data_IF_982399588748
#
_entry.id   IF_982399588748
#
_cell.length_a   1.000
_cell.length_b   1.000
_cell.length_c   1.000
_cell.angle_alpha   90.00
_cell.angle_beta   90.00
_cell.angle_gamma   90.00
#
_symmetry.space_group_name_H-M   'P 1'
#
loop_
_entity.id
_entity.type
_entity.pdbx_description
1 polymer ?
#
# COMPACT_ATOMS: atom_id res chain seq x y z
N UNK A 1 5.79 4.32 51.63
CA UNK A 1 5.23 4.09 50.32
C UNK A 1 5.51 3.17 49.75
N UNK A 2 5.86 1.57 49.34
CA UNK A 2 6.17 0.72 48.54
C UNK A 2 5.95 0.97 47.25
N UNK A 3 6.24 1.07 46.32
CA UNK A 3 5.04 1.36 45.13
C UNK A 3 5.91 -0.66 44.69
N UNK A 4 4.53 -1.22 44.31
CA UNK A 4 5.18 -2.49 43.92
C UNK A 4 5.43 -2.39 42.62
N UNK A 5 7.18 -3.29 42.29
CA UNK A 5 7.65 -3.43 41.11
C UNK A 5 7.03 -4.26 40.33
N UNK A 6 5.69 -3.83 40.13
CA UNK A 6 5.13 -4.68 39.04
C UNK A 6 6.12 -5.52 37.72
N UNK A 7 6.60 -7.00 37.46
CA UNK A 7 7.19 -7.40 36.53
C UNK A 7 5.61 -7.17 35.37
N UNK A 8 5.44 -6.08 35.08
CA UNK A 8 4.72 -5.66 33.86
C UNK A 8 5.25 -6.35 32.63
N UNK A 9 4.50 -6.95 31.55
CA UNK A 9 4.58 -7.49 30.74
C UNK A 9 5.31 -8.66 30.29
N UNK A 10 5.05 -9.74 30.78
CA UNK A 10 5.40 -11.25 30.62
C UNK A 10 4.04 -11.57 30.38
N UNK A 11 4.49 -12.51 28.69
CA UNK A 11 3.71 -13.33 28.15
C UNK A 11 3.36 -14.92 28.55
N UNK A 12 2.44 -15.13 28.86
CA UNK A 12 2.43 -16.78 29.12
C UNK A 12 2.69 -17.64 27.79
N UNK A 13 3.19 -18.66 28.00
CA UNK A 13 3.63 -19.87 27.00
C UNK A 13 1.86 -20.58 27.17
N UNK A 14 1.46 -21.37 25.86
CA UNK A 14 2.77 -21.83 24.69
C UNK A 14 2.43 -20.66 23.53
N UNK A 15 3.68 -20.25 22.96
CA UNK A 15 3.80 -19.25 21.76
C UNK A 15 4.33 -20.36 20.69
N UNK A 16 3.13 -20.06 19.53
CA UNK A 16 3.61 -20.87 18.00
C UNK A 16 5.12 -20.22 17.57
N UNK A 17 5.96 -20.95 16.74
CA UNK A 17 7.44 -20.89 16.47
C UNK A 17 7.17 -20.92 15.34
N UNK A 18 7.90 -20.26 14.23
CA UNK A 18 7.92 -20.84 13.20
C UNK A 18 9.48 -20.88 12.61
N UNK A 19 9.86 -22.10 11.71
CA UNK A 19 11.09 -21.43 11.29
C UNK A 19 11.66 -21.42 9.98
N UNK A 20 11.94 -20.20 9.61
CA UNK A 20 12.18 -19.82 7.96
C UNK A 20 13.74 -20.00 7.26
N UNK A 21 14.94 -19.89 7.91
CA UNK A 21 15.93 -20.37 7.57
C UNK A 21 16.28 -21.86 7.92
N UNK A 22 17.85 -21.93 7.75
CA UNK A 22 18.57 -23.02 7.86
C UNK A 22 18.65 -23.28 9.64
N UNK A 23 18.55 -24.79 10.16
CA UNK A 23 18.28 -24.56 11.58
C UNK A 23 19.95 -24.72 11.72
N UNK A 24 19.63 -24.50 13.13
CA UNK A 24 21.01 -23.61 13.78
C UNK A 24 20.88 -21.73 13.48
N UNK A 25 20.33 -21.52 12.57
CA UNK A 25 21.28 -19.54 12.25
C UNK A 25 19.33 -19.00 13.48
N UNK A 26 18.87 -19.42 13.92
CA UNK A 26 17.74 -18.91 14.41
C UNK A 26 16.49 -17.81 13.76
N UNK A 27 16.51 -18.45 11.98
CA UNK A 27 15.66 -17.31 11.64
C UNK A 27 14.42 -18.15 11.59
N UNK A 28 13.38 -17.51 11.97
CA UNK A 28 11.87 -17.89 12.36
C UNK A 28 11.59 -16.89 13.14
N UNK A 29 9.85 -16.84 13.32
CA UNK A 29 9.40 -16.13 14.44
C UNK A 29 8.84 -16.74 15.60
N UNK A 30 8.74 -16.12 16.62
CA UNK A 30 8.08 -16.55 17.89
C UNK A 30 7.19 -15.70 17.98
N UNK A 31 5.50 -16.18 17.85
CA UNK A 31 4.38 -15.45 18.32
C UNK A 31 3.63 -15.68 19.74
N UNK A 32 2.98 -14.97 19.79
CA UNK A 32 1.28 -15.56 21.16
C UNK A 32 0.72 -15.44 20.11
N UNK A 33 -0.31 -16.40 19.76
CA UNK A 33 -1.18 -16.01 19.72
C UNK A 33 -2.71 -15.69 19.95
N UNK A 34 -2.34 -15.02 21.20
CA UNK A 34 -3.26 -14.47 21.84
C UNK A 34 -3.09 -13.05 21.97
N UNK A 35 -2.24 -12.85 20.94
CA UNK A 35 -1.64 -10.91 20.39
C UNK A 35 -1.90 -11.02 19.12
N UNK A 36 -1.22 -12.06 18.43
CA UNK A 36 -1.52 -12.08 17.00
C UNK A 36 -3.29 -12.13 16.68
N UNK A 37 -3.74 -13.17 17.09
CA UNK A 37 -5.00 -13.85 16.87
C UNK A 37 -6.07 -12.81 16.47
N UNK A 38 -6.09 -11.31 17.67
CA UNK A 38 -7.43 -10.44 17.57
C UNK A 38 -6.71 -9.43 16.45
N UNK A 39 -5.14 -9.27 15.94
CA UNK A 39 -4.91 -8.27 14.82
C UNK A 39 -5.15 -8.40 13.51
N UNK A 40 -5.08 -10.55 13.24
CA UNK A 40 -5.69 -10.95 12.43
C UNK A 40 -7.41 -11.32 12.36
N UNK A 41 -8.39 -11.51 13.54
CA UNK A 41 -9.67 -11.20 13.48
C UNK A 41 -9.77 -10.21 13.41
N UNK A 42 -9.31 -8.31 13.55
CA UNK A 42 -9.82 -7.29 12.93
C UNK A 42 -9.35 -6.79 11.62
N UNK A 43 -9.08 -8.17 10.67
CA UNK A 43 -9.09 -8.38 9.16
C UNK A 43 -10.38 -8.57 8.75
N UNK A 44 -11.13 -8.27 8.79
CA UNK A 44 -12.66 -8.26 8.24
C UNK A 44 -12.68 -7.96 6.79
N UNK A 45 -13.06 -8.63 5.91
CA UNK A 45 -13.41 -8.58 4.38
C UNK A 45 -14.69 -7.62 4.27
N UNK A 46 -14.66 -7.03 3.57
CA UNK A 46 -16.01 -5.92 2.67
C UNK A 46 -17.03 -7.25 2.35
N UNK A 47 -18.43 -6.94 2.76
CA UNK A 47 -19.39 -7.80 1.89
C UNK A 47 -19.27 -7.23 0.68
N UNK A 48 -19.04 -8.56 -0.29
CA UNK A 48 -19.49 -8.66 -1.65
C UNK A 48 -19.96 -7.94 -2.37
N UNK A 49 -19.94 -7.03 -3.33
CA UNK A 49 -21.06 -5.71 -4.07
C UNK A 49 -21.22 -6.74 -5.23
N UNK A 50 -22.40 -7.35 -5.52
CA UNK A 50 -22.87 -8.51 -6.75
C UNK A 50 -22.32 -7.46 -8.19
N UNK A 51 -22.08 -8.63 -9.02
CA UNK A 51 -21.72 -8.31 -10.58
C UNK A 51 -22.54 -7.80 -10.96
N UNK A 52 -22.59 -6.84 -11.75
CA UNK A 52 -23.88 -6.21 -12.75
C UNK A 52 -23.85 -6.96 -13.48
N UNK A 53 -24.87 -7.68 -14.64
CA UNK A 53 -24.83 -8.22 -15.44
C UNK A 53 -24.55 -7.66 -16.65
N UNK A 54 -23.24 -7.36 -17.47
CA UNK A 54 -23.08 -6.37 -18.76
C UNK A 54 -23.29 -7.39 -20.13
N UNK A 55 -24.67 -6.86 -20.81
CA UNK A 55 -24.47 -7.42 -22.05
C UNK A 55 -23.07 -7.61 -23.22
N UNK A 56 -22.82 -8.35 -23.97
CA UNK A 56 -21.76 -8.09 -24.93
C UNK A 56 -21.54 -7.33 -25.31
N UNK A 57 -22.49 -6.24 -25.61
CA UNK A 57 -22.27 -4.96 -26.02
C UNK A 57 -22.70 -3.96 -24.98
N UNK A 58 -21.79 -3.23 -24.33
CA UNK A 58 -22.77 -2.33 -23.66
C UNK A 58 -22.01 -0.93 -23.79
N UNK A 59 -22.32 0.38 -23.83
CA UNK A 59 -21.75 1.56 -23.39
C UNK A 59 -20.17 1.76 -22.94
N UNK A 60 -19.99 2.65 -23.25
CA UNK A 60 -18.61 2.62 -22.43
C UNK A 60 -19.16 3.98 -21.79
N UNK A 61 -18.54 4.01 -20.15
CA UNK A 61 -18.69 5.35 -19.72
C UNK A 61 -18.61 6.35 -19.76
N UNK A 62 -17.31 6.43 -20.34
CA UNK A 62 -16.87 8.03 -21.26
C UNK A 62 -18.11 8.60 -22.04
N UNK A 63 -18.94 7.39 -22.93
CA UNK A 63 -19.82 7.48 -23.71
C UNK A 63 -21.55 7.99 -23.02
N UNK A 64 -21.73 7.50 -21.88
CA UNK A 64 -22.64 7.39 -21.50
C UNK A 64 -22.73 8.93 -20.19
N UNK A 65 -21.55 8.82 -19.53
CA UNK A 65 -21.67 9.46 -19.02
C UNK A 65 -20.81 10.81 -18.83
N UNK A 66 -20.96 12.62 -17.98
CA UNK A 66 -20.03 13.25 -18.26
C UNK A 66 -19.10 13.39 -17.42
N UNK A 67 -17.75 13.97 -17.75
CA UNK A 67 -16.43 14.15 -16.50
C UNK A 67 -16.00 13.07 -16.17
N UNK A 68 -15.97 11.89 -16.89
CA UNK A 68 -15.38 10.32 -16.70
C UNK A 68 -14.11 10.09 -17.10
N UNK A 69 -13.11 10.88 -16.16
CA UNK A 69 -11.55 11.02 -16.80
C UNK A 69 -10.72 9.77 -16.24
N UNK A 70 -11.02 8.64 -15.40
CA UNK A 70 -10.18 7.71 -15.20
C UNK A 70 -10.47 6.07 -15.41
N UNK A 71 -11.99 6.02 -15.30
CA UNK A 71 -12.45 5.11 -15.63
C UNK A 71 -13.72 4.72 -16.90
N UNK A 72 -13.22 5.73 -18.07
CA UNK A 72 -13.75 6.10 -19.29
C UNK A 72 -13.59 4.37 -20.31
N UNK A 73 -13.16 3.62 -19.56
CA UNK A 73 -13.07 2.39 -20.24
C UNK A 73 -14.16 1.08 -19.94
N UNK A 74 -14.73 1.36 -18.53
CA UNK A 74 -15.48 0.47 -17.85
C UNK A 74 -17.02 0.55 -18.82
N UNK A 75 -18.11 -0.50 -18.68
CA UNK A 75 -19.34 -0.31 -19.28
C UNK A 75 -19.98 -0.12 -18.38
N UNK A 76 -20.72 0.73 -18.58
CA UNK A 76 -21.71 1.75 -17.81
C UNK A 76 -22.45 0.90 -16.17
N UNK A 77 -22.36 -0.31 -16.39
CA UNK A 77 -22.81 -1.22 -15.53
C UNK A 77 -21.62 -1.30 -14.15
N UNK A 78 -20.72 -1.99 -14.46
CA UNK A 78 -19.43 -1.86 -14.32
C UNK A 78 -18.85 -0.97 -13.30
N UNK A 79 -19.22 0.64 -14.28
CA UNK A 79 -18.85 1.45 -13.73
C UNK A 79 -19.67 2.04 -12.67
N UNK A 80 -21.29 2.04 -12.41
CA UNK A 80 -22.04 1.50 -11.55
C UNK A 80 -21.86 0.74 -10.20
N UNK A 81 -21.40 -0.57 -10.90
CA UNK A 81 -21.06 -1.26 -9.98
C UNK A 81 -19.95 -0.90 -8.82
N UNK A 82 -18.48 -0.15 -9.52
CA UNK A 82 -17.41 0.54 -8.93
C UNK A 82 -17.95 1.47 -8.12
N UNK A 83 -18.52 2.35 -8.25
CA UNK A 83 -18.94 3.46 -7.70
C UNK A 83 -19.68 2.90 -6.15
N UNK A 84 -20.71 1.87 -6.20
CA UNK A 84 -20.90 1.27 -5.23
C UNK A 84 -20.06 0.51 -4.12
N UNK A 85 -19.10 -0.30 -4.50
CA UNK A 85 -17.85 -0.94 -3.89
C UNK A 85 -17.18 0.46 -3.49
N UNK A 86 -16.54 1.62 -3.89
CA UNK A 86 -15.91 2.53 -3.41
C UNK A 86 -17.10 2.93 -2.58
N UNK A 87 -18.44 3.19 -2.24
CA UNK A 87 -19.01 3.87 -1.61
C UNK A 87 -18.91 3.03 -0.13
N UNK A 88 -19.00 1.71 -0.13
CA UNK A 88 -19.20 0.87 0.67
C UNK A 88 -17.55 0.68 1.67
N UNK A 89 -16.79 1.10 0.79
CA UNK A 89 -15.28 0.61 1.49
C UNK A 89 -14.48 2.03 1.79
N UNK A 90 -15.18 2.91 1.65
CA UNK A 90 -14.60 4.79 2.06
C UNK A 90 -15.54 5.43 2.99
N UNK A 91 -16.34 5.55 2.23
CA UNK A 91 -17.69 6.25 2.92
C UNK A 91 -19.07 5.77 3.15
N UNK A 92 -19.18 4.49 4.14
CA UNK A 92 -20.51 3.42 3.59
C UNK A 92 -21.90 4.54 4.69
N UNK A 93 -21.26 5.40 5.98
CA UNK A 93 -21.97 5.90 6.39
C UNK A 93 -22.47 7.26 5.87
N UNK A 94 -21.52 7.90 4.61
CA UNK A 94 -22.23 9.47 4.51
C UNK A 94 -22.77 9.30 3.08
N UNK A 95 -22.06 7.53 2.42
CA UNK A 95 -23.46 7.33 0.95
C UNK A 95 -22.58 7.95 -0.29
N UNK A 96 -22.99 7.90 -0.86
CA UNK A 96 -22.94 9.26 -2.09
C UNK A 96 -22.65 10.42 -2.02
N UNK A 97 -22.90 10.73 -0.97
CA UNK A 97 -23.00 12.00 -1.23
C UNK A 97 -21.73 12.65 -0.37
N UNK A 98 -20.94 12.09 0.28
CA UNK A 98 -19.54 12.25 0.19
C UNK A 98 -18.88 12.65 -0.34
N UNK A 99 -18.72 12.39 -1.63
CA UNK A 99 -18.28 12.45 -3.10
C UNK A 99 -18.86 13.22 -3.78
N UNK A 100 -19.93 13.26 -3.61
CA UNK A 100 -21.32 13.89 -4.46
C UNK A 100 -21.83 14.95 -4.20
N UNK A 101 -21.95 16.17 -4.26
CA UNK A 101 -22.73 17.11 -3.42
C UNK A 101 -23.95 16.90 -3.85
N UNK A 102 -24.92 17.13 -2.83
CA UNK A 102 -26.30 16.81 -2.92
C UNK A 102 -27.04 17.89 -3.85
N UNK A 103 -28.06 17.52 -4.85
CA UNK A 103 -28.75 19.02 -5.81
C UNK A 103 -27.77 19.34 -6.70
N UNK A 104 -26.82 18.99 -7.05
CA UNK A 104 -25.63 19.12 -8.11
C UNK A 104 -25.47 17.85 -9.05
N UNK A 105 -25.30 18.48 -10.77
CA UNK A 105 -24.58 17.17 -11.38
C UNK A 105 -23.83 16.39 -10.29
N UNK A 106 -23.69 14.66 -10.98
CA UNK A 106 -23.24 13.65 -10.16
C UNK A 106 -21.73 14.14 -11.18
N UNK A 107 -21.45 14.93 -12.52
CA UNK A 107 -20.18 15.07 -13.30
C UNK A 107 -19.66 16.14 -12.45
N UNK A 108 -20.30 17.42 -11.53
CA UNK A 108 -19.32 18.23 -10.91
C UNK A 108 -18.60 17.58 -9.95
N UNK A 109 -17.63 18.62 -9.89
CA UNK A 109 -16.36 18.48 -9.35
C UNK A 109 -16.41 19.82 -7.97
N UNK A 110 -17.17 19.87 -7.21
CA UNK A 110 -17.77 20.81 -6.29
C UNK A 110 -16.90 20.43 -5.03
N UNK A 111 -16.65 19.16 -4.90
CA UNK A 111 -16.55 18.54 -3.50
C UNK A 111 -15.02 18.24 -3.62
N UNK A 112 -14.16 18.68 -2.84
CA UNK A 112 -12.58 18.48 -2.66
C UNK A 112 -12.01 16.61 -2.76
N UNK A 113 -13.60 15.78 -2.39
CA UNK A 113 -13.61 14.68 -1.81
C UNK A 113 -13.63 13.58 -3.57
N UNK A 114 -14.06 14.72 -4.36
CA UNK A 114 -14.04 13.39 -5.59
C UNK A 114 -13.36 14.03 -6.26
N UNK A 115 -12.29 15.42 -6.17
CA UNK A 115 -11.04 15.25 -7.06
C UNK A 115 -9.68 14.60 -6.16
N UNK A 116 -9.68 14.12 -4.85
CA UNK A 116 -9.27 13.15 -4.24
C UNK A 116 -9.25 11.60 -4.77
N UNK A 117 -10.41 11.58 -4.86
CA UNK A 117 -11.24 10.24 -5.12
C UNK A 117 -10.84 9.61 -6.34
N UNK A 118 -10.75 10.55 -7.77
CA UNK A 118 -10.20 10.36 -8.82
C UNK A 118 -8.90 10.01 -8.78
N UNK A 119 -7.71 10.83 -8.18
CA UNK A 119 -6.59 10.44 -7.78
C UNK A 119 -6.27 9.23 -7.24
N UNK A 120 -7.06 9.00 -6.30
CA UNK A 120 -7.45 7.78 -5.73
C UNK A 120 -7.40 6.53 -6.08
N UNK A 121 -8.48 6.63 -6.95
CA UNK A 121 -9.14 5.62 -8.17
C UNK A 121 -7.31 5.18 -9.23
N UNK A 122 -7.16 6.42 -10.06
CA UNK A 122 -5.71 6.59 -10.52
C UNK A 122 -4.50 5.87 -9.70
N UNK A 123 -4.25 6.24 -8.69
CA UNK A 123 -3.41 5.37 -7.89
C UNK A 123 -3.49 3.57 -7.68
N UNK A 124 -4.95 3.75 -7.42
CA UNK A 124 -5.00 2.02 -7.22
C UNK A 124 -5.16 1.33 -8.30
N UNK A 125 -5.55 2.01 -9.81
CA UNK A 125 -5.31 1.25 -11.12
C UNK A 125 -3.28 1.08 -10.78
N UNK A 126 -2.92 2.05 -10.48
CA UNK A 126 -0.97 2.34 -10.69
C UNK A 126 -0.59 0.82 -9.87
N UNK A 127 -0.91 1.41 -8.85
CA UNK A 127 -0.70 0.10 -7.77
C UNK A 127 -0.63 -1.47 -8.24
N UNK A 128 -2.10 -1.72 -9.00
CA UNK A 128 -2.22 -2.99 -9.46
C UNK A 128 -1.92 -3.57 -10.51
N UNK A 129 -1.25 -2.31 -11.46
CA UNK A 129 -0.68 -2.56 -12.90
C UNK A 129 0.96 -2.81 -12.40
N UNK A 130 1.66 -1.60 -11.95
CA UNK A 130 2.88 -1.41 -12.36
C UNK A 130 4.13 -2.06 -10.96
N UNK A 131 2.88 -2.05 -9.99
CA UNK A 131 3.66 -2.64 -8.66
C UNK A 131 3.58 -4.08 -8.45
N UNK A 132 3.34 -5.10 -9.69
CA UNK A 132 3.25 -6.41 -9.38
C UNK A 132 4.09 -7.06 -8.66
N UNK A 133 5.38 -6.76 -8.68
CA UNK A 133 6.62 -7.36 -7.63
C UNK A 133 6.39 -7.30 -6.41
N UNK A 134 5.40 -5.94 -6.08
CA UNK A 134 4.99 -6.09 -4.78
C UNK A 134 3.74 -6.65 -4.50
N UNK A 135 2.54 -5.82 -5.09
CA UNK A 135 1.13 -6.89 -4.28
C UNK A 135 1.17 -7.96 -5.03
N UNK A 136 1.86 -8.43 -6.02
CA UNK A 136 1.16 -9.61 -6.65
C UNK A 136 2.40 -11.01 -6.43
N UNK A 137 3.61 -10.47 -5.98
CA UNK A 137 5.20 -11.38 -5.82
C UNK A 137 4.49 -12.69 -5.22
N UNK A 138 3.63 -13.46 -4.60
CA UNK A 138 3.46 -14.73 -4.48
C UNK A 138 3.35 -15.49 -5.24
N UNK A 139 2.96 -15.59 -6.47
CA UNK A 139 3.19 -16.47 -7.41
C UNK A 139 1.01 -17.24 -7.29
N UNK A 140 0.66 -16.61 -6.32
CA UNK A 140 -0.86 -17.02 -5.98
C UNK A 140 -1.71 -16.56 -7.03
N UNK A 141 -1.92 -17.34 -8.35
CA UNK A 141 -2.74 -17.02 -9.22
C UNK A 141 -4.14 -16.27 -8.80
N UNK A 142 -4.16 -14.64 -8.41
CA UNK A 142 -5.52 -14.34 -8.42
C UNK A 142 -5.41 -13.55 -6.78
N UNK A 143 -4.28 -13.94 -5.96
CA UNK A 143 -4.20 -13.22 -4.53
C UNK A 143 -3.69 -11.50 -4.49
N UNK A 144 -3.54 -11.36 -5.67
CA UNK A 144 -2.73 -9.79 -5.58
C UNK A 144 -3.27 -8.25 -6.06
N UNK A 145 -3.02 -7.38 -5.41
CA UNK A 145 -3.65 -6.26 -5.85
C UNK A 145 -3.91 -5.50 -4.46
N UNK A 146 -4.71 -4.29 -4.34
CA UNK A 146 -5.21 -3.36 -3.52
C UNK A 146 -6.43 -2.57 -4.07
N UNK A 147 -7.56 -2.85 -2.83
CA UNK A 147 -8.78 -1.76 -3.33
C UNK A 147 -8.57 -1.04 -2.31
N UNK A 148 -9.84 -0.15 -2.72
CA UNK A 148 -9.67 1.45 -1.39
C UNK A 148 -10.26 1.22 -0.11
N UNK A 149 -10.58 -0.99 0.30
CA UNK A 149 -10.35 -1.42 1.41
C UNK A 149 -9.39 -1.33 2.15
N UNK A 150 -8.85 -1.87 1.11
CA UNK A 150 -6.72 -1.62 1.70
C UNK A 150 -6.60 -1.06 2.79
N UNK A 151 -6.90 0.49 2.53
CA UNK A 151 -6.26 1.47 3.38
C UNK A 151 -7.77 1.76 4.16
N UNK A 152 -8.81 2.37 3.57
CA UNK A 152 -9.75 3.09 4.08
C UNK A 152 -10.50 2.37 5.00
N UNK A 153 -10.48 1.24 4.82
CA UNK A 153 -11.49 -0.55 5.98
C UNK A 153 -12.73 0.37 6.23
N UNK A 154 -13.74 1.08 5.62
CA UNK A 154 -14.81 1.93 5.59
C UNK A 154 -15.16 3.15 6.36
N UNK A 155 -13.76 3.78 6.22
CA UNK A 155 -13.57 5.09 7.07
C UNK A 155 -13.00 5.79 5.81
N UNK A 156 -13.59 7.02 6.01
CA UNK A 156 -13.82 7.99 4.80
C UNK A 156 -11.70 8.28 5.26
N UNK A 157 -10.91 8.59 6.18
CA UNK A 157 -9.70 8.79 6.77
C UNK A 157 -9.02 7.47 7.02
N UNK A 158 -7.99 6.54 6.10
CA UNK A 158 -7.70 5.42 6.67
C UNK A 158 -6.76 5.72 7.83
N UNK A 159 -7.30 4.76 8.98
CA UNK A 159 -6.59 4.68 10.72
C UNK A 159 -4.97 4.58 10.85
N UNK A 160 -3.90 4.25 9.42
CA UNK A 160 -2.66 4.12 9.61
C UNK A 160 -2.07 5.32 8.73
N UNK A 161 -2.68 6.68 8.75
CA UNK A 161 -1.97 7.22 7.67
C UNK A 161 -0.42 8.34 8.40
N UNK A 162 0.31 8.55 7.73
CA UNK A 162 1.21 9.30 8.95
C UNK A 162 1.84 10.57 7.86
N UNK A 163 1.99 11.87 8.56
CA UNK A 163 2.78 13.12 8.45
C UNK A 163 3.86 13.45 9.08
N UNK A 164 4.99 14.47 8.51
CA UNK A 164 5.82 14.80 9.06
C UNK A 164 6.50 15.38 10.65
N UNK A 165 6.73 14.73 11.43
CA UNK A 165 6.82 14.82 12.59
C UNK A 165 7.18 16.04 13.09
N UNK A 166 6.70 16.97 13.55
CA UNK A 166 7.30 18.52 13.61
C UNK A 166 8.47 18.16 14.80
N UNK A 167 9.48 19.21 14.61
CA UNK A 167 10.57 19.20 14.94
C UNK A 167 10.64 18.90 16.63
N UNK A 168 11.13 18.29 17.45
CA UNK A 168 10.99 18.50 19.12
C UNK A 168 10.75 20.21 19.73
N UNK A 169 10.56 19.90 20.71
CA UNK A 169 10.18 21.26 21.57
C UNK A 169 11.41 21.66 22.00
N UNK A 170 12.50 22.06 22.24
CA UNK A 170 13.78 21.83 22.50
C UNK A 170 14.09 23.55 22.82
N UNK A 171 14.98 23.82 24.22
CA UNK A 171 15.46 24.84 24.48
C UNK A 171 16.74 25.18 23.29
N UNK A 172 17.02 26.84 23.13
CA UNK A 172 17.85 27.01 22.00
C UNK A 172 19.00 26.35 22.38
N UNK A 173 20.46 26.37 21.38
CA UNK A 173 21.17 26.01 21.16
C UNK A 173 21.76 24.61 20.97
N UNK A 174 22.99 24.23 20.40
CA UNK A 174 23.40 23.33 19.51
C UNK A 174 23.47 21.90 20.37
N UNK A 175 24.19 22.11 22.13
CA UNK A 175 24.13 21.01 22.85
C UNK A 175 22.51 20.87 23.18
N UNK A 176 21.58 21.32 23.15
CA UNK A 176 20.27 20.70 23.31
C UNK A 176 19.53 19.95 21.87
N UNK A 177 20.25 20.03 20.96
CA UNK A 177 19.31 19.46 19.30
C UNK A 177 19.76 17.82 19.67
N UNK A 178 18.91 17.09 19.81
CA UNK A 178 18.24 15.91 19.63
C UNK A 178 18.17 15.18 18.23
N UNK A 179 18.44 16.03 17.37
CA UNK A 179 18.37 15.76 15.88
C UNK A 179 16.94 15.08 15.43
N UNK A 180 16.37 15.15 16.64
CA UNK A 180 14.75 14.24 16.62
C UNK A 180 14.79 12.49 16.84
N UNK A 181 16.20 12.48 17.90
CA UNK A 181 16.47 11.17 18.74
C UNK A 181 16.23 11.24 20.10
N UNK A 182 16.03 10.12 20.66
CA UNK A 182 16.32 10.15 22.46
C UNK A 182 14.71 10.67 22.94
N UNK A 183 13.85 10.25 22.28
CA UNK A 183 12.56 10.06 22.38
C UNK A 183 12.05 8.40 22.31
N UNK A 184 10.92 8.11 23.08
CA UNK A 184 9.88 7.32 22.52
C UNK A 184 9.42 7.85 21.49
N UNK A 185 9.85 6.63 20.34
CA UNK A 185 9.17 7.08 18.82
C UNK A 185 8.02 6.17 18.32
N UNK A 186 7.17 6.27 18.34
CA UNK A 186 5.94 5.47 18.08
C UNK A 186 6.17 4.59 16.45
N UNK A 187 6.63 5.50 15.81
CA UNK A 187 6.66 5.07 14.39
C UNK A 187 7.54 4.02 14.12
N UNK A 188 9.21 4.12 14.90
CA UNK A 188 10.37 3.23 15.30
C UNK A 188 10.19 2.40 16.48
N UNK A 189 8.37 1.79 16.72
CA UNK A 189 8.52 0.73 17.33
C UNK A 189 8.96 1.31 18.73
N UNK A 190 8.56 2.47 19.68
CA UNK A 190 8.79 2.85 20.95
C UNK A 190 10.48 3.09 21.20
N UNK A 191 11.00 2.79 20.18
CA UNK A 191 12.76 2.95 20.69
C UNK A 191 12.82 4.86 20.61
N UNK A 192 14.40 4.59 20.87
CA UNK A 192 14.97 6.22 20.44
C UNK A 192 15.29 6.43 19.38
N UNK A 193 15.46 6.07 18.28
CA UNK A 193 16.10 6.31 17.04
C UNK A 193 15.69 7.48 16.39
N UNK A 194 14.47 7.34 16.67
CA UNK A 194 13.90 9.18 15.70
C UNK A 194 12.76 8.89 15.78
N UNK A 195 12.15 10.30 16.00
CA UNK A 195 10.34 10.61 15.77
C UNK A 195 10.00 10.17 14.57
N UNK A 196 10.98 10.42 13.22
CA UNK A 196 10.61 10.35 11.95
C UNK A 196 11.41 9.90 11.07
N UNK A 197 11.21 7.79 11.24
CA UNK A 197 11.67 7.01 10.46
C UNK A 197 10.97 7.29 8.64
N UNK A 198 10.13 7.80 8.48
CA UNK A 198 9.64 7.89 7.59
C UNK A 198 9.81 8.72 6.19
N UNK A 199 9.72 10.44 6.22
CA UNK A 199 10.23 11.33 5.97
C UNK A 199 11.48 11.00 4.81
N UNK A 200 12.52 10.84 5.50
CA UNK A 200 13.85 10.78 4.59
C UNK A 200 13.90 9.62 3.56
N UNK A 201 13.00 8.76 3.69
CA UNK A 201 12.70 7.43 3.19
C UNK A 201 11.75 6.98 2.12
N UNK A 202 10.45 7.75 2.74
CA UNK A 202 9.51 7.05 1.76
C UNK A 202 8.58 8.61 1.29
N UNK A 203 8.66 9.18 2.04
CA UNK A 203 9.07 10.63 0.87
C UNK A 203 10.20 11.58 0.01
N UNK A 204 11.20 11.13 0.65
CA UNK A 204 12.46 11.36 0.10
C UNK A 204 13.26 9.72 -0.33
N UNK A 205 14.44 9.59 -0.98
CA UNK A 205 14.97 8.61 -1.39
C UNK A 205 16.87 8.88 -0.53
N UNK A 206 16.63 9.22 0.69
CA UNK A 206 18.28 8.66 1.13
C UNK A 206 18.37 7.61 1.51
N UNK A 207 19.43 7.17 1.64
CA UNK A 207 20.34 6.17 1.42
C UNK A 207 20.13 5.05 2.51
N UNK A 208 19.43 4.04 2.29
CA UNK A 208 19.08 2.96 3.04
C UNK A 208 20.63 1.78 3.63
N UNK A 209 20.84 2.12 2.68
CA UNK A 209 22.32 0.90 2.98
C UNK A 209 23.01 1.60 3.81
N UNK A 210 23.85 0.66 4.82
CA UNK A 210 24.95 1.04 5.85
C UNK A 210 25.92 0.26 5.82
N UNK A 211 25.51 -0.78 5.22
CA UNK A 211 26.88 -1.96 5.46
C UNK A 211 27.94 -1.22 4.25
N UNK A 212 29.82 -1.74 4.34
CA UNK A 212 30.22 -1.30 3.74
C UNK A 212 30.28 -2.81 2.52
N UNK A 213 30.89 -2.47 1.39
CA UNK A 213 31.07 -3.46 0.59
C UNK A 213 32.17 -4.52 -0.01
N UNK A 214 33.48 -3.57 1.47
CA UNK A 214 34.99 -4.37 0.77
C UNK A 214 34.84 -4.69 2.81
N UNK A 215 36.22 -5.34 3.55
CA UNK A 215 36.57 -5.50 4.34
C UNK A 215 36.94 -4.27 5.01
N UNK A 216 38.30 -3.72 4.41
CA UNK A 216 38.79 -2.79 4.93
C UNK A 216 38.18 -1.93 4.83
N UNK A 217 38.07 -0.38 5.32
CA UNK A 217 37.49 1.06 5.27
C UNK A 217 38.51 1.44 3.84
N UNK A 218 37.96 1.51 2.63
CA UNK A 218 38.49 2.32 1.59
C UNK A 218 37.46 3.44 1.06
N UNK A 219 36.73 3.77 1.86
CA UNK A 219 35.93 5.28 1.39
C UNK A 219 35.62 5.86 2.66
N UNK A 220 35.00 6.95 2.78
CA UNK A 220 34.29 7.62 4.08
C UNK A 220 33.29 6.73 4.22
N UNK A 221 32.70 5.72 5.53
CA UNK A 221 32.26 5.25 5.56
C UNK A 221 30.68 6.54 6.03
N UNK A 222 29.15 5.56 6.21
CA UNK A 222 28.38 6.00 6.36
C UNK A 222 28.59 6.42 7.82
N UNK A 223 27.93 7.63 8.79
CA UNK A 223 27.84 7.50 10.34
C UNK A 223 26.99 6.83 11.01
N UNK A 224 27.67 6.47 12.02
CA UNK A 224 26.63 5.25 12.90
C UNK A 224 24.98 6.28 12.73
N UNK A 225 25.05 7.50 12.89
CA UNK A 225 23.65 8.25 13.20
C UNK A 225 22.97 7.89 11.84
N UNK A 226 23.08 8.00 10.45
CA UNK A 226 22.47 7.43 9.80
C UNK A 226 22.02 5.85 9.43
N UNK A 227 23.23 5.14 10.53
CA UNK A 227 22.77 3.64 10.84
C UNK A 227 21.46 3.67 11.35
N UNK A 228 21.58 4.18 12.30
CA UNK A 228 20.41 4.46 13.52
C UNK A 228 18.80 4.93 12.45
N UNK A 229 19.13 6.24 11.93
CA UNK A 229 17.64 6.23 10.99
C UNK A 229 17.57 4.83 10.06
N UNK A 230 18.51 4.26 9.00
CA UNK A 230 17.75 3.10 8.78
C UNK A 230 17.58 2.28 9.05
N UNK A 231 18.08 1.91 10.31
CA UNK A 231 17.25 0.94 11.86
C UNK A 231 15.99 1.44 12.36
N UNK A 232 15.39 2.90 12.66
CA UNK A 232 14.34 3.01 12.83
C UNK A 232 12.89 2.70 11.90
N UNK A 233 13.43 3.05 10.24
CA UNK A 233 12.73 2.78 9.20
C UNK A 233 12.43 1.41 9.58
N UNK A 234 13.43 0.60 9.71
CA UNK A 234 13.28 -1.09 9.69
C UNK A 234 12.66 -1.53 11.05
N UNK A 235 12.33 -1.07 11.88
CA UNK A 235 11.46 -1.02 13.27
C UNK A 235 10.19 -0.73 12.82
N UNK A 236 9.88 0.28 11.95
CA UNK A 236 8.35 0.53 11.31
C UNK A 236 8.42 -0.69 10.65
N UNK A 237 9.16 -1.01 9.49
CA UNK A 237 8.80 -1.96 8.55
C UNK A 237 8.19 -3.30 9.34
N UNK A 238 8.72 -3.85 10.21
CA UNK A 238 8.68 -4.95 11.55
C UNK A 238 7.30 -4.83 11.93
N UNK A 239 7.07 -3.65 12.51
CA UNK A 239 5.87 -3.81 13.14
C UNK A 239 4.61 -3.32 12.54
N UNK A 240 4.70 -2.70 11.29
CA UNK A 240 3.77 -2.74 10.67
C UNK A 240 3.53 -3.72 9.32
N UNK A 241 4.19 -5.13 9.55
CA UNK A 241 4.17 -6.23 8.71
C UNK A 241 4.18 -7.27 10.11
N UNK A 242 4.10 -7.28 11.04
CA UNK A 242 3.91 -7.76 12.38
C UNK A 242 4.74 -9.05 12.32
N UNK A 243 6.09 -8.78 12.17
CA UNK A 243 6.91 -9.81 11.67
C UNK A 243 8.45 -9.06 12.18
N UNK A 244 9.43 -10.15 12.75
CA UNK A 244 10.74 -9.75 13.22
C UNK A 244 11.91 -9.47 11.52
N UNK A 245 13.19 -9.07 12.35
CA UNK A 245 14.32 -8.87 11.09
C UNK A 245 14.20 -9.92 10.56
N UNK A 246 14.40 -10.95 11.03
CA UNK A 246 14.41 -12.77 10.20
C UNK A 246 13.24 -12.70 9.07
N UNK A 247 12.45 -12.29 9.04
CA UNK A 247 11.59 -11.97 8.04
C UNK A 247 12.07 -11.94 6.73
N UNK A 248 13.38 -11.16 6.69
CA UNK A 248 13.89 -10.30 5.03
C UNK A 248 15.28 -10.65 5.57
N UNK A 249 15.59 -10.98 6.98
CA UNK A 249 17.20 -10.78 7.03
C UNK A 249 17.70 -11.86 7.29
N UNK A 250 19.25 -12.52 6.66
CA UNK A 250 20.13 -13.02 8.08
C UNK A 250 20.76 -12.12 8.73
N UNK A 251 20.29 -11.79 10.20
CA UNK A 251 21.11 -10.98 10.81
C UNK A 251 22.83 -10.78 11.08
N UNK A 252 23.31 -11.84 10.79
CA UNK A 252 25.04 -12.66 10.44
C UNK A 252 25.58 -11.54 9.73
N UNK A 253 24.61 -10.73 8.28
CA UNK A 253 24.66 -10.18 7.84
C UNK A 253 23.38 -9.44 6.86
N UNK A 254 23.42 -8.31 7.39
CA UNK A 254 22.00 -8.01 6.56
C UNK A 254 22.14 -6.88 5.24
N UNK A 255 23.13 -6.82 4.76
CA UNK A 255 24.12 -6.43 3.39
C UNK A 255 23.42 -7.66 2.77
N UNK A 256 24.00 -8.91 2.67
CA UNK A 256 24.25 -10.18 1.99
C UNK A 256 22.67 -10.24 1.12
N UNK A 257 22.59 -10.09 -0.21
CA UNK A 257 21.26 -10.33 -0.71
C UNK A 257 21.21 -12.41 -1.24
N UNK A 258 22.16 -12.67 -1.50
CA UNK A 258 21.97 -14.02 -1.60
C UNK A 258 21.61 -14.90 -0.35
N UNK A 259 21.99 -14.41 1.14
CA UNK A 259 21.35 -15.25 2.34
C UNK A 259 20.08 -13.98 2.84
N UNK A 260 19.36 -13.85 1.97
CA UNK A 260 18.71 -13.15 2.52
C UNK A 260 17.17 -13.67 2.07
N UNK A 261 15.98 -13.76 2.64
CA UNK A 261 14.88 -14.95 2.25
C UNK A 261 14.15 -13.52 1.58
N UNK A 262 13.49 -14.29 0.30
CA UNK A 262 13.13 -13.38 -1.10
C UNK A 262 11.86 -12.43 -0.79
N UNK A 263 11.29 -12.62 0.55
CA UNK A 263 10.68 -11.17 0.91
C UNK A 263 11.44 -9.87 0.84
N UNK A 264 12.81 -9.94 1.08
CA UNK A 264 13.68 -8.95 1.05
C UNK A 264 13.36 -7.99 -0.01
N UNK A 265 13.17 -9.24 -1.08
CA UNK A 265 13.21 -8.75 -2.31
C UNK A 265 12.09 -7.68 -2.73
N UNK A 266 10.31 -8.28 -2.24
CA UNK A 266 9.33 -7.83 -2.47
C UNK A 266 9.26 -6.34 -1.48
N UNK A 267 9.95 -6.21 -0.22
CA UNK A 267 10.49 -5.24 0.60
C UNK A 267 10.69 -3.94 0.10
N UNK A 268 11.88 -4.48 -1.10
CA UNK A 268 12.63 -3.59 -1.95
C UNK A 268 11.35 -2.99 -2.66
N UNK A 269 10.89 -3.62 -3.44
CA UNK A 269 9.78 -2.76 -4.23
C UNK A 269 8.79 -2.32 -3.55
N UNK A 270 8.42 -2.57 -2.40
CA UNK A 270 7.46 -1.72 -1.23
C UNK A 270 7.71 -0.65 -0.71
N UNK A 271 9.04 -0.13 -0.76
CA UNK A 271 9.77 0.80 -0.51
C UNK A 271 9.39 1.48 -1.32
N UNK A 272 9.86 1.60 -2.88
CA UNK A 272 9.88 2.14 -3.83
C UNK A 272 8.51 2.28 -4.48
N UNK A 273 7.64 1.40 -4.25
CA UNK A 273 5.67 1.50 -4.37
C UNK A 273 5.47 2.67 -3.16
N UNK A 274 5.94 3.04 -2.15
CA UNK A 274 5.61 4.24 -0.82
C UNK A 274 6.19 5.51 -1.34
N UNK A 275 7.40 5.41 -1.74
CA UNK A 275 7.63 6.94 -2.09
C UNK A 275 6.85 7.69 -3.49
N UNK A 276 6.89 6.58 -4.64
CA UNK A 276 6.36 6.60 -5.62
C UNK A 276 4.83 7.32 -5.49
N UNK A 277 3.85 6.66 -4.37
CA UNK A 277 2.32 6.81 -3.98
C UNK A 277 2.83 7.87 -3.24
N UNK A 278 3.59 8.59 -2.66
CA UNK A 278 3.63 9.48 -1.74
C UNK A 278 4.25 10.70 -2.55
N UNK A 279 5.41 11.00 -3.25
CA UNK A 279 5.19 11.79 -4.41
C UNK A 279 4.52 12.13 -5.72
N UNK A 280 3.62 11.09 -5.95
CA UNK A 280 3.14 11.21 -7.47
C UNK A 280 1.84 11.50 -6.88
N UNK A 281 1.12 10.93 -5.88
CA UNK A 281 -0.23 10.92 -5.54
C UNK A 281 -0.73 11.90 -4.49
N UNK A 282 -0.06 11.49 -3.44
CA UNK A 282 -0.72 12.15 -2.20
C UNK A 282 -0.19 14.18 -2.09
N UNK A 283 1.36 14.07 -2.32
CA UNK A 283 1.81 15.34 -2.54
C UNK A 283 1.17 16.32 -3.03
N UNK A 284 0.79 15.99 -4.38
CA UNK A 284 -0.45 17.24 -5.20
C UNK A 284 -1.37 17.59 -4.99
N UNK A 285 -2.12 16.96 -3.80
CA UNK A 285 -3.37 17.32 -3.09
C UNK A 285 -2.87 18.04 -2.31
N UNK A 286 -2.33 18.47 -1.68
CA UNK A 286 -1.69 19.20 -0.36
C UNK A 286 -2.91 20.63 -0.60
N UNK A 287 -3.08 20.83 -1.83
CA UNK A 287 -3.50 22.66 -2.00
C UNK A 287 -5.24 22.04 -1.76
N UNK A 288 -5.26 20.85 -2.34
CA UNK A 288 -7.24 20.30 -1.93
C UNK A 288 -7.47 19.86 -1.03
N UNK A 289 -6.39 18.88 -0.05
CA UNK A 289 -6.97 19.49 1.41
C UNK A 289 -7.56 20.33 1.95
N UNK A 290 -8.45 20.44 2.84
CA UNK A 290 -8.74 21.37 3.70
C UNK A 290 -8.16 21.30 5.30
N UNK A 291 -7.66 22.46 5.68
CA UNK A 291 -7.02 22.96 6.88
C UNK A 291 -6.89 21.66 7.68
N UNK A 292 -7.46 20.73 7.63
CA UNK A 292 -8.34 20.07 8.85
C UNK A 292 -7.93 18.47 8.43
N UNK A 293 -7.48 18.57 7.52
CA UNK A 293 -6.77 17.07 6.80
C UNK A 293 -5.42 17.39 7.04
N UNK A 294 -4.69 18.08 6.90
CA UNK A 294 -3.07 18.47 6.93
C UNK A 294 -2.41 18.36 8.20
N UNK A 295 -1.30 17.97 8.50
CA UNK A 295 0.01 17.56 9.50
C UNK A 295 -0.21 18.93 10.56
N UNK A 296 0.84 18.11 11.41
CA UNK A 296 1.03 19.65 12.35
C UNK A 296 2.01 20.67 11.39
N UNK A 297 2.47 20.15 10.64
CA UNK A 297 3.75 21.19 9.80
C UNK A 297 2.79 21.44 8.14
N UNK A 298 1.58 21.47 8.52
CA UNK A 298 0.60 21.91 7.35
C UNK A 298 0.75 20.32 5.95
N UNK A 299 1.47 19.98 6.00
CA UNK A 299 1.64 18.53 4.73
C UNK A 299 0.35 18.04 4.53
N UNK A 300 0.39 16.76 3.33
CA UNK A 300 -0.91 16.18 3.35
C UNK A 300 -0.86 14.70 4.03
N UNK A 301 -1.47 14.15 4.36
CA UNK A 301 -1.63 12.79 4.77
C UNK A 301 -0.63 11.64 3.64
N UNK A 302 0.07 11.26 3.94
CA UNK A 302 1.21 10.05 3.40
C UNK A 302 0.60 8.70 3.60
N UNK A 303 1.32 7.29 2.39
CA UNK A 303 1.01 6.14 2.92
C UNK A 303 2.60 5.66 3.24
N UNK A 304 2.40 4.58 4.10
CA UNK A 304 3.44 3.70 4.60
C UNK A 304 2.97 2.58 4.90
N UNK A 305 4.13 1.08 5.35
CA UNK A 305 3.37 -0.10 5.29
C UNK A 305 2.25 0.18 6.46
N UNK A 306 2.41 0.63 7.07
CA UNK A 306 1.11 0.27 7.94
C UNK A 306 -0.02 0.66 7.52
N UNK A 307 -0.36 1.82 6.59
CA UNK A 307 -1.66 1.94 6.01
C UNK A 307 -2.34 0.95 5.42
N UNK A 308 -1.80 -0.53 4.73
CA UNK A 308 -2.18 -1.39 4.11
C UNK A 308 -1.87 -2.37 4.85
N UNK A 309 -0.97 -2.74 5.75
CA UNK A 309 -0.46 -3.74 6.24
C UNK A 309 -1.24 -3.90 7.51
N UNK A 310 -1.35 -2.56 8.34
CA UNK A 310 -2.06 -3.06 9.45
C UNK A 310 -1.75 -4.34 10.69
N UNK A 311 -0.48 -4.15 10.68
CA UNK A 311 0.62 -5.54 11.55
C UNK A 311 0.31 -6.71 11.00
N UNK A 312 -0.13 -6.69 9.91
CA UNK A 312 0.20 -8.50 9.06
C UNK A 312 1.23 -7.94 7.89
N UNK A 313 1.69 -9.14 7.43
CA UNK A 313 2.68 -9.47 6.31
C UNK A 313 2.00 -9.01 5.34
N UNK A 314 0.84 -9.70 4.94
CA UNK A 314 -0.48 -9.61 3.98
C UNK A 314 -1.56 -8.78 3.96
N UNK A 315 -1.72 -7.30 4.09
CA UNK A 315 -3.02 -7.17 3.87
C UNK A 315 -3.97 -7.73 3.98
N UNK A 316 -5.15 -7.91 4.90
CA UNK A 316 -6.44 -8.29 4.98
C UNK A 316 -6.30 -10.02 4.59
N UNK A 317 -5.17 -10.96 5.44
CA UNK A 317 -4.67 -11.89 4.71
C UNK A 317 -4.48 -12.47 4.04
N UNK A 318 -3.99 -11.75 3.14
CA UNK A 318 -3.97 -12.48 1.25
C UNK A 318 -5.29 -12.59 0.52
N UNK A 319 -6.46 -11.48 1.09
CA UNK A 319 -7.87 -11.84 0.12
C UNK A 319 -7.48 -11.38 -0.83
N UNK A 320 -7.85 -12.05 -2.19
CA UNK A 320 -8.09 -11.64 -3.52
C UNK A 320 -8.50 -10.70 -3.69
N UNK A 321 -9.22 -9.66 -3.21
CA UNK A 321 -10.20 -8.68 -3.36
C UNK A 321 -10.46 -8.17 -4.83
N UNK A 322 -9.05 -7.78 -5.56
CA UNK A 322 -8.92 -7.56 -6.87
C UNK A 322 -9.71 -8.16 -7.85
N UNK A 323 -9.47 -9.88 -7.43
CA UNK A 323 -10.36 -10.26 -8.69
C UNK A 323 -11.98 -10.44 -8.70
N UNK A 324 -12.54 -10.11 -7.43
CA UNK A 324 -13.92 -9.74 -8.23
C UNK A 324 -14.11 -8.42 -8.14
N UNK A 325 -12.79 -7.39 -8.22
CA UNK A 325 -13.06 -6.22 -8.42
C UNK A 325 -12.31 -5.57 -10.21
N UNK A 326 -11.79 -6.23 -11.30
CA UNK A 326 -10.81 -6.14 -12.86
C UNK A 326 -11.07 -4.47 -12.53
N UNK A 327 -11.89 -3.93 -12.82
CA UNK A 327 -12.01 -2.43 -13.02
C UNK A 327 -11.22 -1.95 -12.48
N UNK A 328 -10.79 -2.54 -11.22
CA UNK A 328 -9.48 -0.89 -10.35
C UNK A 328 -7.67 -1.77 -10.98
N UNK A 329 -7.79 -2.89 -11.97
CA UNK A 329 -6.74 -2.98 -12.61
C UNK A 329 -6.08 -2.31 -13.41
N UNK A 330 -5.85 -2.68 -14.55
CA UNK A 330 -5.27 -2.66 -15.93
C UNK A 330 -6.59 -1.73 -16.54
N UNK A 331 -5.89 -0.54 -17.53
CA UNK A 331 -7.18 -0.36 -18.49
C UNK A 331 -7.82 -1.63 -19.36
N UNK A 332 -9.24 -1.83 -19.27
CA UNK A 332 -9.58 -3.06 -20.09
C UNK A 332 -9.27 -2.31 -21.64
N UNK A 333 -8.31 -2.60 -22.19
CA UNK A 333 -8.30 -2.43 -23.87
C UNK A 333 -9.71 -2.61 -24.47
N UNK A 334 -9.91 -1.85 -24.61
CA UNK A 334 -11.71 -1.65 -26.02
C UNK A 334 -11.70 -2.65 -26.54
N UNK A 335 -12.52 -3.99 -26.53
CA UNK A 335 -13.19 -4.57 -27.01
C UNK A 335 -12.86 -3.87 -28.76
N UNK A 336 -11.39 -4.60 -29.39
CA UNK A 336 -11.24 -4.45 -30.56
C UNK A 336 -12.33 -5.03 -31.23
N UNK A 337 -13.33 -3.80 -32.24
CA UNK A 337 -14.61 -4.41 -32.64
C UNK A 337 -13.87 -5.43 -34.08
N UNK A 338 -14.20 -6.81 -33.14
CA UNK A 338 -14.11 -8.13 -34.15
C UNK A 338 -15.19 -8.39 -35.09
N UNK A 339 -15.81 -6.80 -35.85
CA UNK A 339 -15.79 -6.60 -37.14
C UNK A 339 -15.62 -6.74 -38.49
N UNK A 340 -13.73 -6.71 -37.58
CA UNK A 340 -12.92 -6.81 -39.16
C UNK A 340 -12.66 -8.46 -38.99
N UNK A 341 -13.45 -8.89 -39.80
CA UNK A 341 -12.99 -10.66 -40.15
C UNK A 341 -11.64 -10.63 -40.85
N UNK A 342 -10.76 -11.16 -39.87
CA UNK A 342 -9.29 -11.32 -40.20
C UNK A 342 -8.77 -11.59 -41.56
N UNK A 343 -8.25 -10.69 -42.63
CA UNK A 343 -8.47 -10.83 -44.41
C UNK A 343 -7.78 -11.97 -44.67
N UNK A 344 -7.12 -12.75 -43.73
CA UNK A 344 -6.94 -14.56 -43.84
C UNK A 344 -7.76 -15.32 -43.83
N UNK A 345 -9.00 -15.09 -43.54
CA UNK A 345 -10.18 -15.88 -43.46
C UNK A 345 -10.79 -15.38 -44.73
N UNK A 346 -10.98 -14.61 -45.68
CA UNK A 346 -11.47 -13.78 -46.72
C UNK A 346 -10.69 -15.08 -48.02
N UNK A 347 -9.13 -14.76 -47.23
CA UNK A 347 -8.80 -15.49 -48.94
C UNK A 347 -8.60 -17.05 -49.05
N UNK A 348 -9.35 -17.55 -48.00
CA UNK A 348 -9.57 -19.48 -47.80
C UNK A 348 -10.99 -19.66 -48.83
N UNK A 349 -11.83 -18.70 -48.86
CA UNK A 349 -13.30 -18.80 -49.59
C UNK A 349 -12.93 -18.85 -51.25
N UNK A 350 -11.79 -17.97 -51.05
CA UNK A 350 -12.00 -17.48 -52.86
C UNK A 350 -11.11 -17.85 -53.46
N UNK A 351 -11.02 -19.39 -53.35
CA UNK A 351 -9.83 -20.60 -53.92
C UNK A 351 -10.68 -21.80 -54.13
N UNK A 352 -12.21 -21.75 -53.76
CA UNK A 352 -12.60 -23.20 -54.87
C UNK A 352 -12.50 -23.37 -56.14
N UNK A 353 -11.60 -24.56 -56.82
CA UNK A 353 -11.22 -24.88 -58.43
C UNK A 353 -12.46 -24.78 -58.75
N UNK A 354 -12.84 -24.16 -60.28
CA UNK A 354 -13.69 -24.41 -61.00
C UNK A 354 -13.88 -25.87 -61.48
N UNK A 355 -14.64 -26.81 -61.71
CA UNK A 355 -15.24 -28.04 -62.11
C UNK A 355 -14.94 -28.31 -63.86
N UNK A 356 -13.88 -29.20 -64.11
CA UNK A 356 -13.55 -29.44 -64.74
C UNK A 356 -14.86 -30.95 -64.98
N UNK A 357 -15.24 -30.88 -66.52
CA UNK A 357 -16.07 -31.67 -66.97
C UNK A 357 -16.63 -33.13 -66.55
#
# INVERSE_FOLDING_TARGET
MLAPLLLAGCEKPPMDSTQTGFRGTAMGAVQNPRIVGPVEAAQKLPDPVPAIPSPPVSPLSRDVFKNVQVLGDLPAGEFTRTMLAITAWVAPQEGCAYCHKAGDELSADTLYTKVVARKMIAMTRHINTDWKQHVAASGDAGAGGVTCYTCHRGQPVPARIWFTAPAPRQTGGSTADSNGQNRPAVAAGLTSLGIDPLSPYLLGNERIRAAATTALPVNAPISIQQTEKTFGLMMHMSQSLGVNCTYCHNTRSHAEWAESPPTRTTAFHGINMARDLNVAYMLPLTQVFPANRLGPTGDVAKVSCATCHQGLFKPLKGAPLLKDHPALGAPVAAASDTTSVPSTAVAKVATRPATQR
#
